data_IF_531818343226
#
_entry.id   IF_531818343226
#
_cell.length_a   1.000
_cell.length_b   1.000
_cell.length_c   1.000
_cell.angle_alpha   90.00
_cell.angle_beta   90.00
_cell.angle_gamma   90.00
#
_symmetry.space_group_name_H-M   'P 1'
#
loop_
_entity.id
_entity.type
_entity.pdbx_description
1 polymer ?
#
# COMPACT_ATOMS: atom_id res chain seq x y z
N UNK A 1 0.92 -16.81 -0.72
CA UNK A 1 0.47 -16.53 -2.57
C UNK A 1 -0.44 -15.47 -2.45
N UNK A 2 -0.11 -14.98 -3.89
CA UNK A 2 -0.63 -13.56 -3.76
C UNK A 2 -1.66 -13.72 -5.23
N UNK A 3 -2.89 -12.91 -4.67
CA UNK A 3 -4.19 -12.84 -6.28
C UNK A 3 -3.93 -11.31 -6.89
N UNK A 4 -3.43 -10.83 -7.73
CA UNK A 4 -3.07 -9.61 -8.10
C UNK A 4 -4.24 -9.21 -9.25
N UNK A 5 -5.35 -8.29 -9.06
CA UNK A 5 -5.95 -7.90 -10.15
C UNK A 5 -5.55 -6.47 -10.39
N UNK A 6 -5.89 -6.03 -11.70
CA UNK A 6 -5.38 -4.30 -11.95
C UNK A 6 -6.07 -3.95 -13.21
N UNK A 7 -6.41 -3.01 -12.76
CA UNK A 7 -7.34 -2.07 -13.76
C UNK A 7 -7.33 -0.35 -14.04
N UNK A 8 -8.19 0.08 -14.51
CA UNK A 8 -8.06 1.88 -15.13
C UNK A 8 -7.08 1.59 -16.61
N UNK A 9 -6.29 3.18 -16.38
CA UNK A 9 -5.90 3.53 -18.09
C UNK A 9 -5.06 4.16 -17.20
N UNK A 10 -4.25 4.52 -18.69
CA UNK A 10 -2.75 5.28 -18.11
C UNK A 10 -1.67 4.64 -17.32
N UNK A 11 -1.58 3.69 -16.90
CA UNK A 11 -0.37 3.39 -16.42
C UNK A 11 0.47 1.85 -17.07
N UNK A 12 1.84 1.85 -16.49
CA UNK A 12 2.18 0.21 -16.87
C UNK A 12 1.67 -1.10 -16.19
N UNK A 13 1.38 -1.75 -17.04
CA UNK A 13 0.62 -3.01 -16.17
C UNK A 13 1.93 -3.90 -15.67
N UNK A 14 2.82 -4.04 -16.92
CA UNK A 14 3.63 -4.40 -16.60
C UNK A 14 4.88 -4.04 -14.82
N UNK A 15 4.88 -3.02 -15.11
CA UNK A 15 5.63 -2.11 -13.93
C UNK A 15 4.80 -2.50 -12.63
N UNK A 16 3.12 -2.24 -12.64
CA UNK A 16 2.34 -2.71 -11.01
C UNK A 16 2.66 -4.11 -11.04
N UNK A 17 2.57 -5.04 -11.96
CA UNK A 17 3.11 -6.57 -11.37
C UNK A 17 4.12 -6.73 -11.08
N UNK A 18 5.22 -6.12 -11.39
CA UNK A 18 6.53 -6.21 -10.99
C UNK A 18 6.46 -6.10 -9.60
N UNK A 19 5.96 -4.98 -9.53
CA UNK A 19 6.40 -4.14 -8.16
C UNK A 19 5.54 -4.81 -6.78
N UNK A 20 4.56 -4.90 -7.22
CA UNK A 20 3.88 -6.20 -6.22
C UNK A 20 4.19 -7.27 -6.04
N UNK A 21 4.48 -8.33 -7.17
CA UNK A 21 5.29 -9.24 -7.11
C UNK A 21 6.38 -9.29 -5.96
N UNK A 22 7.22 -7.99 -6.71
CA UNK A 22 8.35 -7.78 -5.50
C UNK A 22 7.97 -7.98 -3.94
N UNK A 23 7.39 -6.95 -3.58
CA UNK A 23 7.18 -6.57 -2.37
C UNK A 23 6.32 -7.90 -1.67
N UNK A 24 5.51 -8.72 -2.15
CA UNK A 24 4.59 -9.47 -1.70
C UNK A 24 5.75 -10.72 -1.29
N UNK A 25 6.58 -11.05 -2.30
CA UNK A 25 7.75 -12.04 -1.94
C UNK A 25 8.76 -12.17 -0.97
N UNK A 26 9.15 -10.45 -1.09
CA UNK A 26 9.81 -9.91 0.33
C UNK A 26 9.21 -10.38 1.72
N UNK A 27 8.53 -9.69 1.74
CA UNK A 27 7.55 -9.32 3.25
C UNK A 27 6.64 -9.59 3.54
N UNK A 28 5.90 -10.48 2.88
CA UNK A 28 4.48 -11.16 2.63
C UNK A 28 4.31 -12.85 2.24
N UNK A 29 5.54 -13.40 1.84
CA UNK A 29 5.32 -14.52 1.06
C UNK A 29 4.93 -15.66 1.70
N UNK A 30 4.72 -15.59 3.26
CA UNK A 30 4.01 -16.66 4.00
C UNK A 30 2.37 -16.90 3.80
N UNK A 31 2.16 -14.95 3.52
CA UNK A 31 0.61 -15.33 3.52
C UNK A 31 -0.03 -15.38 2.68
N UNK A 32 -1.25 -15.81 2.80
CA UNK A 32 -2.46 -15.46 1.20
C UNK A 32 -2.94 -14.24 0.85
N UNK A 33 -2.47 -13.36 -0.18
CA UNK A 33 -3.24 -12.01 0.07
C UNK A 33 -3.65 -11.79 -1.47
N UNK A 34 -4.88 -10.71 -1.29
CA UNK A 34 -5.81 -10.29 -2.57
C UNK A 34 -5.40 -8.73 -2.54
N UNK A 35 -4.89 -8.77 -3.67
CA UNK A 35 -4.92 -7.07 -3.90
C UNK A 35 -4.98 -6.77 -5.60
N UNK A 36 -6.06 -5.53 -5.59
CA UNK A 36 -6.38 -5.25 -6.58
C UNK A 36 -5.92 -3.64 -6.30
N UNK A 37 -5.27 -3.18 -7.82
CA UNK A 37 -4.86 -1.99 -7.78
C UNK A 37 -5.83 -1.11 -9.00
N UNK A 38 -6.28 -0.19 -8.73
CA UNK A 38 -7.08 0.49 -9.40
C UNK A 38 -6.57 1.62 -9.95
N UNK A 39 -6.28 2.50 -11.39
CA UNK A 39 -5.70 3.72 -11.45
C UNK A 39 -6.55 4.39 -11.92
N UNK A 40 -6.78 6.06 -11.51
CA UNK A 40 -7.79 6.60 -12.05
C UNK A 40 -7.32 8.17 -11.38
N UNK A 41 -7.56 9.29 -12.09
CA UNK A 41 -7.62 10.54 -11.61
C UNK A 41 -7.89 10.83 -9.92
N UNK A 42 -6.66 11.29 -9.27
CA UNK A 42 -6.50 11.05 -8.03
C UNK A 42 -7.02 12.95 -7.17
N UNK A 43 -6.73 14.03 -8.33
CA UNK A 43 -6.18 15.04 -7.88
C UNK A 43 -6.79 15.74 -7.02
N UNK A 44 -8.94 15.12 -7.40
CA UNK A 44 -9.63 15.99 -6.78
C UNK A 44 -9.25 15.87 -5.14
N UNK A 45 -8.73 13.95 -4.99
CA UNK A 45 -9.26 14.21 -3.84
C UNK A 45 -7.45 14.98 -2.65
N UNK A 46 -7.39 15.35 -3.36
CA UNK A 46 -5.37 15.91 -3.13
C UNK A 46 -4.58 15.00 -2.48
N UNK A 47 -4.89 13.67 -3.16
CA UNK A 47 -3.48 12.03 -2.96
C UNK A 47 -3.78 11.86 -3.80
N UNK A 48 -1.90 10.84 -3.99
CA UNK A 48 -2.08 10.11 -5.59
C UNK A 48 -1.95 8.56 -4.96
N UNK A 49 -2.01 8.43 -3.57
CA UNK A 49 -2.56 7.13 -3.71
C UNK A 49 -2.75 6.55 -2.18
N UNK A 50 -4.02 5.65 -2.25
CA UNK A 50 -4.23 5.45 -0.71
C UNK A 50 -5.10 3.96 -0.89
N UNK A 51 -5.45 3.20 0.18
CA UNK A 51 -5.67 1.65 0.29
C UNK A 51 -6.04 1.31 1.78
N UNK A 52 -7.40 0.16 1.76
CA UNK A 52 -8.03 0.11 2.93
C UNK A 52 -8.55 -1.33 2.34
N UNK A 53 -8.70 -1.96 3.60
CA UNK A 53 -8.73 -3.54 3.39
C UNK A 53 -10.64 -4.19 3.29
N UNK A 54 -10.62 -4.55 2.11
CA UNK A 54 -12.38 -4.69 1.58
C UNK A 54 -12.80 -6.46 2.24
N UNK A 55 -12.24 -6.98 2.84
CA UNK A 55 -12.68 -8.38 3.33
C UNK A 55 -13.36 -7.76 5.19
N UNK A 56 -12.49 -7.68 5.98
CA UNK A 56 -12.90 -7.19 7.50
C UNK A 56 -11.94 -6.26 8.28
N UNK A 57 -11.65 -6.27 9.48
CA UNK A 57 -11.10 -5.57 10.20
C UNK A 57 -10.08 -5.84 10.94
N UNK A 58 -10.27 -7.60 11.21
CA UNK A 58 -9.94 -8.40 12.42
C UNK A 58 -8.44 -9.00 11.68
N UNK A 59 -8.69 -9.84 10.87
CA UNK A 59 -7.29 -10.37 9.95
C UNK A 59 -7.58 -10.18 8.44
N UNK A 60 -7.25 -8.66 8.25
CA UNK A 60 -7.31 -8.33 6.92
C UNK A 60 -6.49 -8.69 5.68
N UNK A 61 -7.02 -9.74 4.43
CA UNK A 61 -6.55 -10.09 3.43
C UNK A 61 -6.57 -9.56 2.13
N UNK A 62 -7.74 -8.67 2.26
CA UNK A 62 -8.05 -8.77 0.79
C UNK A 62 -8.02 -6.98 0.60
N UNK A 63 -7.58 -6.54 0.23
CA UNK A 63 -6.80 -5.10 0.26
C UNK A 63 -7.10 -4.28 -1.58
N UNK A 64 -7.93 -3.59 -1.32
CA UNK A 64 -8.14 -2.74 -2.86
C UNK A 64 -7.02 -1.52 -2.64
N UNK A 65 -6.33 -0.75 -3.54
CA UNK A 65 -5.47 0.09 -3.90
C UNK A 65 -5.77 1.09 -4.91
N UNK A 66 -5.65 2.04 -4.28
CA UNK A 66 -6.14 3.15 -5.84
C UNK A 66 -5.17 4.36 -6.09
N UNK A 67 -4.10 4.27 -7.45
CA UNK A 67 -2.89 5.11 -7.53
C UNK A 67 -3.54 6.39 -8.33
N UNK A 68 -3.25 7.11 -8.00
CA UNK A 68 -3.39 8.66 -9.53
C UNK A 68 -2.62 7.50 -10.56
N UNK A 69 -3.26 8.18 -11.59
CA UNK A 69 -3.29 7.65 -13.42
C UNK A 69 -1.68 8.54 -13.65
N UNK A 70 -1.45 9.87 -13.09
CA UNK A 70 -0.45 10.08 -14.35
C UNK A 70 1.11 10.91 -13.01
N UNK A 71 1.73 9.74 -12.50
CA UNK A 71 2.14 9.68 -12.06
C UNK A 71 3.81 9.57 -13.00
N UNK A 72 4.82 10.00 -12.74
CA UNK A 72 6.09 9.60 -13.43
C UNK A 72 6.69 7.90 -13.00
N UNK A 73 7.33 7.52 -14.07
CA UNK A 73 7.88 5.94 -13.15
C UNK A 73 8.09 5.88 -11.47
N UNK A 74 9.02 6.62 -11.53
CA UNK A 74 9.63 6.82 -9.80
C UNK A 74 8.25 7.01 -9.16
N UNK A 75 7.88 8.36 -9.32
CA UNK A 75 6.95 9.17 -8.21
C UNK A 75 5.49 7.83 -8.06
N UNK A 76 4.96 6.52 -9.96
CA UNK A 76 4.53 5.39 -9.40
C UNK A 76 4.99 4.35 -8.38
N UNK A 77 6.36 4.40 -8.59
CA UNK A 77 6.77 2.97 -7.55
C UNK A 77 7.08 3.39 -6.09
N UNK A 78 7.48 4.74 -5.60
CA UNK A 78 7.53 5.22 -4.81
C UNK A 78 5.95 5.60 -3.85
N UNK A 79 4.88 5.36 -4.43
CA UNK A 79 3.43 5.40 -3.91
C UNK A 79 2.90 4.39 -3.78
N UNK A 80 3.39 3.80 -5.07
CA UNK A 80 2.78 2.11 -4.95
C UNK A 80 3.36 1.15 -3.80
N UNK A 81 4.52 1.21 -3.54
CA UNK A 81 5.52 0.89 -2.00
C UNK A 81 4.65 1.23 -0.67
N UNK A 82 4.63 2.92 -1.01
CA UNK A 82 4.19 3.36 0.26
C UNK A 82 2.55 2.63 0.88
N UNK A 83 2.05 2.54 -0.27
CA UNK A 83 0.66 1.46 -0.29
C UNK A 83 0.72 0.31 0.19
N UNK A 84 1.69 -0.35 -0.30
CA UNK A 84 2.30 -1.93 0.07
C UNK A 84 2.51 -2.04 1.28
N UNK A 85 2.63 -0.58 1.83
CA UNK A 85 3.46 -0.91 3.31
C UNK A 85 2.50 -1.10 4.32
N UNK A 86 1.31 -0.38 3.98
CA UNK A 86 0.37 -0.05 4.61
C UNK A 86 -0.50 -1.32 5.09
N UNK A 87 -0.18 -2.20 3.23
CA UNK A 87 -1.16 -3.90 3.23
C UNK A 87 -0.27 -4.96 4.44
N UNK A 88 1.44 -4.41 4.35
CA UNK A 88 1.86 -5.18 5.25
C UNK A 88 1.47 -4.48 7.11
N UNK A 89 1.37 -3.58 7.22
CA UNK A 89 1.30 -3.12 8.50
C UNK A 89 0.02 -3.87 9.43
N UNK A 90 -1.10 -3.87 7.95
CA UNK A 90 -2.44 -4.56 8.45
C UNK A 90 -2.04 -5.98 8.30
N UNK A 91 -1.26 -6.90 7.70
CA UNK A 91 -1.36 -8.17 8.14
C UNK A 91 -0.28 -8.44 9.11
N UNK A 92 0.75 -7.73 9.46
CA UNK A 92 0.98 -8.19 10.71
C UNK A 92 0.45 -7.61 12.13
N UNK A 93 -0.65 -7.04 11.87
CA UNK A 93 -1.60 -6.93 12.79
C UNK A 93 -1.24 -5.29 13.69
N UNK A 94 0.33 -4.50 13.26
CA UNK A 94 0.23 -3.05 13.73
C UNK A 94 -0.41 -2.21 13.54
N UNK A 95 -1.24 -2.12 12.51
CA UNK A 95 -2.10 -1.48 12.05
C UNK A 95 -3.76 -2.07 12.09
N UNK A 96 -4.58 -1.67 12.89
CA UNK A 96 -6.22 -2.22 12.89
C UNK A 96 -6.99 -0.80 12.83
N UNK A 97 -7.61 -0.85 11.70
CA UNK A 97 -8.55 0.05 10.73
C UNK A 97 -9.98 -0.02 11.26
N UNK A 98 -10.50 -0.31 11.88
CA UNK A 98 -12.17 -0.47 12.57
C UNK A 98 -12.75 0.69 12.06
N UNK A 99 -14.36 0.69 12.18
CA UNK A 99 -14.85 1.52 11.89
C UNK A 99 -15.00 2.81 12.98
N UNK A 100 -14.68 2.18 14.33
CA UNK A 100 -14.66 3.34 15.32
C UNK A 100 -13.24 3.31 15.94
N UNK A 101 -12.39 2.84 15.57
CA UNK A 101 -10.76 3.31 15.80
C UNK A 101 -9.76 3.15 14.80
N UNK A 102 -8.80 3.80 15.22
CA UNK A 102 -7.60 3.34 14.28
C UNK A 102 -6.42 2.89 15.30
N UNK A 103 -6.25 2.00 15.58
CA UNK A 103 -5.28 1.58 16.87
C UNK A 103 -3.50 0.92 16.33
N UNK A 104 -2.41 1.79 16.92
CA UNK A 104 -1.24 1.18 16.19
C UNK A 104 -0.52 0.47 17.35
N UNK A 105 0.00 -0.47 17.37
CA UNK A 105 0.54 -1.23 18.22
C UNK A 105 -0.09 -1.39 19.39
N UNK A 106 -1.74 -1.53 19.20
CA UNK A 106 -2.04 -0.94 20.71
C UNK A 106 -2.70 -0.16 21.34
N UNK A 107 -2.30 1.31 20.43
CA UNK A 107 -2.40 2.85 21.01
C UNK A 107 -3.47 3.16 19.87
N UNK A 108 -4.40 3.75 20.33
CA UNK A 108 -5.85 4.65 19.64
C UNK A 108 -5.24 5.62 19.40
N UNK A 109 -5.05 5.78 17.87
CA UNK A 109 -4.70 7.31 17.12
C UNK A 109 -5.73 7.76 16.41
N UNK A 110 -6.98 7.35 16.88
CA UNK A 110 -8.65 7.70 16.06
C UNK A 110 -8.43 9.36 15.97
N UNK A 111 -7.62 10.12 16.95
CA UNK A 111 -7.27 11.75 16.87
C UNK A 111 -6.61 12.32 16.37
N UNK A 112 -5.62 11.40 16.15
CA UNK A 112 -4.17 11.95 15.79
C UNK A 112 -4.21 12.17 14.28
N UNK A 113 -4.01 13.58 14.30
CA UNK A 113 -3.39 14.52 12.79
C UNK A 113 -2.33 13.58 11.55
N UNK A 114 -2.86 13.68 10.72
CA UNK A 114 -2.58 12.64 9.26
C UNK A 114 -1.20 12.78 9.51
N UNK A 115 -0.57 14.36 9.72
CA UNK A 115 1.11 14.44 9.91
C UNK A 115 1.56 13.81 11.08
N UNK A 116 0.73 13.26 12.10
CA UNK A 116 1.24 12.53 13.41
C UNK A 116 1.12 10.82 13.23
N UNK A 117 0.51 10.94 12.03
CA UNK A 117 -0.39 8.76 12.55
C UNK A 117 1.35 8.05 12.21
N UNK A 118 1.27 7.47 13.43
CA UNK A 118 2.48 6.54 12.95
C UNK A 118 2.57 5.90 12.24
N UNK A 119 1.87 4.99 11.45
CA UNK A 119 1.72 4.27 10.19
C UNK A 119 2.18 4.88 9.29
N UNK A 120 1.27 6.46 8.97
CA UNK A 120 1.76 7.57 7.97
C UNK A 120 3.70 7.83 7.97
N UNK A 121 4.27 7.95 9.24
CA UNK A 121 5.10 8.46 9.33
C UNK A 121 6.13 7.34 9.07
N UNK A 122 5.75 5.88 9.47
CA UNK A 122 6.70 4.50 9.38
C UNK A 122 6.90 4.65 7.85
N UNK A 123 5.73 4.63 6.96
CA UNK A 123 5.45 4.18 5.49
C UNK A 123 5.72 5.08 4.89
N UNK A 124 6.12 6.81 5.08
CA UNK A 124 6.89 7.56 4.48
C UNK A 124 8.73 7.30 4.51
N UNK A 125 9.27 6.60 5.89
CA UNK A 125 10.34 6.38 6.74
C UNK A 125 11.06 5.27 5.15
N UNK A 126 9.67 4.14 4.82
CA UNK A 126 10.52 3.31 3.92
C UNK A 126 10.52 3.39 2.63
N UNK A 127 9.46 4.15 2.30
CA UNK A 127 9.60 4.33 1.04
C UNK A 127 10.93 4.53 -0.07
N UNK A 128 11.55 5.38 0.57
CA UNK A 128 12.59 5.27 -0.57
C UNK A 128 14.19 4.30 -0.32
N UNK A 129 14.05 3.42 0.90
CA UNK A 129 14.74 2.48 0.63
C UNK A 129 14.03 1.36 0.24
N UNK A 130 12.70 1.40 0.24
CA UNK A 130 12.23 0.24 -0.60
C UNK A 130 12.38 0.51 -1.84
N UNK A 131 12.45 1.73 -2.43
CA UNK A 131 12.37 2.36 -3.96
C UNK A 131 14.19 1.74 -4.27
N UNK A 132 14.60 1.97 -3.42
CA UNK A 132 16.16 1.58 -3.64
C UNK A 132 16.16 -0.16 -3.82
N UNK A 133 16.36 -0.86 -3.04
CA UNK A 133 16.11 -2.32 -3.15
C UNK A 133 15.46 -2.50 -4.37
N UNK A 134 14.09 -2.07 -5.02
CA UNK A 134 13.30 -2.76 -5.84
C UNK A 134 13.94 -2.42 -6.85
N UNK A 135 14.85 -1.02 -7.48
CA UNK A 135 15.33 -1.14 -7.92
C UNK A 135 16.63 -2.03 -8.91
N UNK A 136 17.34 -2.20 -7.84
CA UNK A 136 18.44 -3.20 -7.38
C UNK A 136 18.28 -4.32 -7.71
N UNK A 137 16.64 -4.82 -7.68
CA UNK A 137 16.38 -6.26 -7.80
C UNK A 137 15.95 -6.48 -9.24
N UNK A 138 15.68 -4.77 -10.13
CA UNK A 138 15.65 -5.09 -11.56
C UNK A 138 16.84 -5.20 -12.66
N UNK A 139 17.71 -4.64 -11.84
CA UNK A 139 19.24 -4.63 -12.62
C UNK A 139 19.40 -6.43 -12.91
#
# INVERSE_FOLDING_TARGET
MLYLTHSGYNYSKKRCTSIVNWFMDKHLSRHKIIVNVDHKGLLREGIFGWVWAADCDHRPRDFEIELHNRLSPEHYTKTLLHELWHVYQHVQGHLKDTRQKRVWKGIDHSETGYEYQPWEQEATRMEEGLYEEYTKAQV
#
